data_IF_380315329839
#
_entry.id   IF_380315329839
#
_cell.length_a   1.000
_cell.length_b   1.000
_cell.length_c   1.000
_cell.angle_alpha   90.00
_cell.angle_beta   90.00
_cell.angle_gamma   90.00
#
_symmetry.space_group_name_H-M   'P 1'
#
loop_
_entity.id
_entity.type
_entity.pdbx_description
1 polymer ?
#
# COMPACT_ATOMS: atom_id res chain seq x y z
N UNK A 1 42.42 20.47 -0.59
CA UNK A 1 42.62 19.37 -1.18
C UNK A 1 44.05 18.89 -1.34
N UNK A 2 43.73 18.03 -0.59
CA UNK A 2 45.35 17.02 0.42
C UNK A 2 44.62 15.44 0.12
N UNK A 3 45.20 15.33 -1.04
CA UNK A 3 45.00 13.47 -1.43
C UNK A 3 46.21 12.71 -0.72
N UNK A 4 45.80 12.12 0.16
CA UNK A 4 46.86 11.21 0.70
C UNK A 4 47.48 10.16 0.29
N UNK A 5 48.92 10.85 -0.43
CA UNK A 5 49.74 10.15 -1.39
C UNK A 5 50.53 8.59 -0.55
N UNK A 6 49.86 7.54 -0.37
CA UNK A 6 50.11 6.13 0.24
C UNK A 6 51.28 5.43 -0.81
N UNK A 7 52.43 5.92 -0.95
CA UNK A 7 53.51 5.29 -1.49
C UNK A 7 54.08 4.20 -0.76
N UNK A 8 54.14 3.02 -1.30
CA UNK A 8 54.52 1.37 -1.20
C UNK A 8 56.20 1.63 -1.08
N UNK A 9 56.34 1.51 -0.25
CA UNK A 9 57.81 1.43 0.67
C UNK A 9 58.37 -0.17 0.38
N UNK A 10 59.37 -0.31 0.02
CA UNK A 10 59.97 -1.74 -0.25
C UNK A 10 61.40 -1.79 -0.57
N UNK A 11 62.07 -2.80 -0.22
CA UNK A 11 63.92 -2.67 -0.22
C UNK A 11 64.01 -3.56 -2.16
N UNK A 12 64.52 -3.02 -2.28
CA UNK A 12 65.46 -3.74 -3.63
C UNK A 12 66.58 -5.25 -3.33
N UNK A 13 66.05 -6.13 -3.72
CA UNK A 13 66.33 -7.63 -3.75
C UNK A 13 67.82 -7.71 -3.71
N UNK A 14 68.09 -6.73 -4.64
CA UNK A 14 69.42 -6.82 -5.13
C UNK A 14 71.12 -5.98 -4.56
N UNK A 15 70.39 -4.72 -4.18
CA UNK A 15 71.55 -4.14 -3.61
C UNK A 15 70.84 -3.33 -1.90
N UNK A 16 69.67 -4.04 -1.55
CA UNK A 16 69.18 -3.30 -0.68
C UNK A 16 68.50 -1.61 -0.51
N UNK A 17 68.72 -1.17 -1.66
CA UNK A 17 68.37 0.00 -1.75
C UNK A 17 66.67 0.19 -1.05
N UNK A 18 66.24 1.27 -0.24
CA UNK A 18 64.88 1.57 -0.12
C UNK A 18 64.11 2.30 -1.23
N UNK A 19 63.42 2.03 -2.24
CA UNK A 19 62.49 2.53 -2.91
C UNK A 19 60.85 2.68 -2.77
N UNK A 20 60.00 3.63 -3.08
CA UNK A 20 59.12 3.90 -2.58
C UNK A 20 58.20 4.12 -4.18
N UNK A 21 57.60 3.29 -4.42
CA UNK A 21 56.67 3.34 -6.18
C UNK A 21 55.34 4.10 -5.37
N UNK A 22 54.48 4.30 -6.64
CA UNK A 22 53.04 4.98 -6.65
C UNK A 22 52.21 3.30 -6.38
N UNK A 23 50.94 3.44 -5.64
CA UNK A 23 50.33 1.91 -5.84
C UNK A 23 49.99 2.02 -7.19
N UNK A 24 49.54 2.73 -7.75
CA UNK A 24 49.20 2.58 -9.11
C UNK A 24 50.50 1.82 -10.14
N UNK A 25 51.69 1.77 -9.65
CA UNK A 25 52.89 0.94 -10.39
C UNK A 25 52.77 -0.46 -9.68
N UNK A 26 51.80 -0.71 -8.56
CA UNK A 26 51.97 -2.35 -7.98
C UNK A 26 51.70 -3.46 -9.06
N UNK A 27 52.80 -4.38 -9.12
CA UNK A 27 52.92 -5.42 -9.90
C UNK A 27 53.26 -5.01 -11.45
N UNK A 28 54.13 -3.48 -11.57
CA UNK A 28 55.08 -3.54 -13.03
C UNK A 28 56.35 -3.73 -12.52
N UNK A 29 57.20 -3.98 -13.76
CA UNK A 29 58.69 -3.91 -13.30
C UNK A 29 59.02 -2.49 -13.29
N UNK A 30 60.02 -2.21 -11.91
CA UNK A 30 60.41 -1.22 -12.13
C UNK A 30 62.15 -1.16 -11.78
N UNK A 31 63.01 -0.11 -12.54
CA UNK A 31 64.39 -0.44 -12.61
C UNK A 31 65.24 0.00 -11.67
N UNK A 32 65.56 -0.63 -10.94
CA UNK A 32 66.89 0.14 -9.51
C UNK A 32 67.52 1.36 -10.37
N UNK A 33 67.42 2.34 -9.43
CA UNK A 33 68.20 3.76 -9.82
C UNK A 33 69.83 3.04 -9.12
N UNK A 34 69.98 2.30 -8.37
CA UNK A 34 71.13 2.07 -8.02
C UNK A 34 72.48 1.38 -8.63
N UNK A 35 71.26 -0.46 -8.73
CA UNK A 35 72.16 -1.28 -9.27
C UNK A 35 71.55 -1.65 -10.82
N UNK A 36 70.32 -0.51 -11.27
CA UNK A 36 69.78 -1.18 -12.57
C UNK A 36 69.03 -2.46 -12.80
N UNK A 37 68.88 -3.04 -11.54
CA UNK A 37 67.87 -4.54 -11.66
C UNK A 37 67.05 -3.98 -12.13
N UNK A 38 65.69 -5.19 -12.56
CA UNK A 38 64.53 -4.71 -12.94
C UNK A 38 63.68 -5.76 -11.91
N UNK A 39 62.77 -4.90 -10.98
CA UNK A 39 62.31 -5.73 -9.65
C UNK A 39 61.04 -5.59 -10.08
N UNK A 40 59.82 -6.38 -9.43
CA UNK A 40 58.51 -6.16 -9.69
C UNK A 40 58.18 -5.70 -8.50
N UNK A 41 57.46 -4.74 -8.68
CA UNK A 41 56.93 -3.77 -7.47
C UNK A 41 55.62 -4.51 -6.39
N UNK A 42 55.90 -5.40 -5.46
CA UNK A 42 55.25 -5.73 -4.96
C UNK A 42 53.86 -5.14 -4.46
N UNK A 43 52.45 -5.76 -4.18
CA UNK A 43 51.36 -5.12 -4.28
C UNK A 43 50.96 -5.34 -2.62
N UNK A 44 50.98 -4.04 -2.08
CA UNK A 44 50.24 -4.16 -0.43
C UNK A 44 49.15 -4.78 -0.60
N UNK A 45 48.83 -5.56 0.11
CA UNK A 45 47.65 -6.55 0.73
C UNK A 45 47.29 -5.95 2.01
N UNK A 46 46.40 -4.81 1.62
CA UNK A 46 46.02 -3.88 2.36
C UNK A 46 44.94 -2.51 2.09
N UNK A 47 44.41 -2.88 1.16
CA UNK A 47 43.45 -1.90 0.95
C UNK A 47 42.43 -2.71 1.65
N UNK A 48 42.08 -2.51 2.81
CA UNK A 48 40.76 -2.51 3.54
C UNK A 48 39.83 -2.27 2.59
N UNK A 49 39.27 -2.86 1.95
CA UNK A 49 37.84 -2.43 1.23
C UNK A 49 37.14 -1.99 2.44
N UNK A 50 36.82 -0.81 2.03
CA UNK A 50 35.92 -0.02 2.91
C UNK A 50 34.75 -0.71 2.57
N UNK A 51 34.28 -2.07 2.98
CA UNK A 51 32.90 -2.36 2.68
C UNK A 51 31.88 -1.98 2.64
N UNK A 52 31.05 -1.41 1.79
CA UNK A 52 30.22 -0.49 1.27
C UNK A 52 29.01 -0.64 2.57
N UNK A 53 29.19 -0.39 3.53
CA UNK A 53 28.30 -0.65 4.96
C UNK A 53 27.10 -0.91 3.92
N UNK A 54 26.73 -2.06 3.55
CA UNK A 54 25.42 -2.56 3.73
C UNK A 54 24.04 -1.75 5.08
N UNK A 55 23.22 -0.96 4.46
CA UNK A 55 22.86 -0.33 5.41
C UNK A 55 21.80 -1.99 6.48
N UNK A 56 22.73 -1.71 7.71
CA UNK A 56 21.89 -2.53 8.62
C UNK A 56 20.83 -2.00 9.35
N UNK A 57 19.66 -2.48 8.84
CA UNK A 57 18.82 -2.39 8.83
C UNK A 57 18.35 -4.03 9.91
N UNK A 58 17.98 -3.88 10.81
CA UNK A 58 17.41 -4.82 11.62
C UNK A 58 15.99 -5.49 11.24
N UNK A 59 15.95 -6.85 10.79
CA UNK A 59 15.40 -7.82 10.26
C UNK A 59 14.25 -7.51 11.07
N UNK A 60 14.06 -7.20 12.19
CA UNK A 60 12.98 -7.25 13.32
C UNK A 60 12.06 -5.89 12.63
N UNK A 61 12.46 -4.77 12.26
CA UNK A 61 12.11 -3.79 11.82
C UNK A 61 10.67 -3.78 11.00
N UNK A 62 11.75 -4.37 9.52
CA UNK A 62 11.14 -4.86 8.63
C UNK A 62 9.60 -5.58 8.80
N UNK A 63 10.45 -6.86 9.37
CA UNK A 63 8.89 -7.93 10.01
C UNK A 63 7.92 -6.94 10.45
N UNK A 64 7.91 -6.35 11.71
CA UNK A 64 6.87 -5.35 12.38
C UNK A 64 6.55 -4.88 11.94
N UNK A 65 6.75 -4.13 10.41
CA UNK A 65 6.02 -2.95 9.45
C UNK A 65 5.46 -3.70 8.42
N UNK A 66 5.30 -5.29 8.30
CA UNK A 66 4.64 -5.49 7.43
C UNK A 66 4.12 -6.49 8.09
N UNK A 67 3.70 -6.75 9.03
CA UNK A 67 2.64 -7.27 10.21
C UNK A 67 1.65 -6.04 10.47
N UNK A 68 1.93 -4.97 10.56
CA UNK A 68 1.41 -3.92 11.15
C UNK A 68 0.24 -3.53 10.10
N UNK A 69 1.58 -3.35 8.85
CA UNK A 69 0.49 -2.59 7.69
C UNK A 69 -0.56 -4.02 6.95
N UNK A 70 -0.64 -5.28 7.38
CA UNK A 70 -1.52 -6.26 6.87
C UNK A 70 -2.34 -6.42 7.70
N UNK A 71 -2.58 -6.13 9.04
CA UNK A 71 -3.35 -5.87 10.10
C UNK A 71 -4.19 -4.80 9.81
N UNK A 72 -3.86 -3.56 9.35
CA UNK A 72 -4.61 -2.12 9.12
C UNK A 72 -5.19 -2.72 7.91
N UNK A 73 -4.61 -3.40 6.64
CA UNK A 73 -5.01 -3.32 5.36
C UNK A 73 -6.11 -4.60 5.89
N UNK A 74 -6.28 -5.60 6.49
CA UNK A 74 -7.17 -6.24 6.42
C UNK A 74 -8.43 -5.73 7.48
N UNK A 75 -7.96 -5.17 8.45
CA UNK A 75 -8.89 -4.38 9.08
C UNK A 75 -10.14 -3.48 8.59
N UNK A 76 -9.59 -2.64 7.32
CA UNK A 76 -9.91 -2.09 6.37
C UNK A 76 -11.27 -2.23 5.49
N UNK A 77 -10.58 -4.07 5.02
CA UNK A 77 -11.36 -4.71 4.41
C UNK A 77 -12.53 -5.45 5.02
N UNK A 78 -11.92 -5.63 6.22
CA UNK A 78 -13.31 -6.10 6.86
C UNK A 78 -14.27 -4.87 7.71
N UNK A 79 -14.06 -3.49 7.73
CA UNK A 79 -14.83 -2.58 7.52
C UNK A 79 -15.46 -2.54 6.41
N UNK A 80 -14.82 -2.29 5.24
CA UNK A 80 -15.51 -1.65 3.94
C UNK A 80 -16.59 -3.43 3.76
N UNK A 81 -16.44 -4.12 3.94
CA UNK A 81 -17.12 -5.76 3.69
C UNK A 81 -18.58 -5.38 5.10
N UNK A 82 -18.20 -5.41 5.79
CA UNK A 82 -19.82 -4.92 7.10
C UNK A 82 -20.24 -3.51 6.71
N UNK A 83 -19.65 -2.67 6.03
CA UNK A 83 -20.18 -1.60 5.72
C UNK A 83 -21.11 -1.81 4.49
N UNK A 84 -20.39 -2.44 3.56
CA UNK A 84 -21.30 -2.71 2.33
C UNK A 84 -22.08 -3.95 2.91
N UNK A 85 -21.98 -5.03 3.81
CA UNK A 85 -23.14 -5.57 4.22
C UNK A 85 -24.41 -5.36 4.21
N UNK A 86 -23.82 -3.91 5.66
CA UNK A 86 -25.00 -2.99 5.98
C UNK A 86 -26.16 -2.22 4.99
N UNK A 87 -25.13 -1.68 4.04
CA UNK A 87 -25.94 -0.64 2.87
C UNK A 87 -26.90 -2.14 2.45
N UNK A 88 -26.50 -2.69 1.89
CA UNK A 88 -27.25 -3.88 1.04
C UNK A 88 -28.58 -4.85 1.60
N UNK A 89 -28.62 -4.50 3.15
CA UNK A 89 -29.18 -5.34 4.28
C UNK A 89 -30.28 -3.86 3.67
N UNK A 90 -29.68 -2.78 4.33
CA UNK A 90 -30.83 -1.59 3.90
C UNK A 90 -31.32 -1.33 3.15
N UNK A 91 -31.27 -1.21 2.07
CA UNK A 91 -31.76 -0.94 0.67
C UNK A 91 -32.49 -2.00 0.47
N UNK A 92 -32.27 -3.43 0.73
CA UNK A 92 -33.79 -4.04 0.88
C UNK A 92 -34.36 -4.29 1.63
N UNK A 93 -34.26 -4.18 2.54
CA UNK A 93 -35.42 -3.61 3.59
C UNK A 93 -36.51 -2.70 3.28
N UNK A 94 -35.68 -1.85 3.28
CA UNK A 94 -36.46 -0.31 2.55
C UNK A 94 -37.17 -0.47 1.13
N UNK A 95 -36.88 -1.24 0.32
CA UNK A 95 -37.47 -1.87 -1.31
C UNK A 95 -39.01 -2.62 -0.55
N UNK A 96 -38.41 -3.54 0.49
CA UNK A 96 -39.49 -3.99 0.97
C UNK A 96 -40.60 -3.70 1.21
N UNK A 97 -40.32 -2.95 2.34
CA UNK A 97 -40.92 -2.06 3.44
C UNK A 97 -41.97 -1.14 2.87
N UNK A 98 -41.30 -0.60 1.71
CA UNK A 98 -42.24 0.45 0.70
C UNK A 98 -42.99 -0.41 0.13
N UNK A 99 -42.76 -1.71 -0.38
CA UNK A 99 -43.51 -2.15 -1.55
C UNK A 99 -45.04 -2.65 -0.64
N UNK A 100 -44.57 -3.41 0.30
CA UNK A 100 -45.53 -3.58 1.46
C UNK A 100 -46.38 -2.75 1.61
N UNK A 101 -45.77 -1.28 2.08
CA UNK A 101 -46.68 -0.38 2.16
C UNK A 101 -48.06 0.19 1.22
N UNK A 102 -47.26 0.16 0.04
CA UNK A 102 -48.12 0.16 -1.23
C UNK A 102 -48.63 -0.80 -1.49
N UNK A 103 -48.63 -1.86 -1.55
CA UNK A 103 -49.81 -3.01 -1.43
C UNK A 103 -50.65 -2.82 -0.04
N UNK A 104 -50.39 -2.64 0.57
CA UNK A 104 -51.41 -2.58 2.23
C UNK A 104 -52.75 -0.79 1.85
N UNK A 105 -51.85 -0.11 1.12
CA UNK A 105 -52.52 1.32 0.60
C UNK A 105 -53.82 1.23 -0.26
N UNK A 106 -53.13 0.19 -1.47
CA UNK A 106 -53.80 -0.31 -2.20
C UNK A 106 -55.03 -1.26 -2.16
N UNK A 107 -54.57 -2.11 -1.04
CA UNK A 107 -55.95 -3.03 -0.54
C UNK A 107 -57.01 -2.36 0.23
N UNK A 108 -56.41 -1.43 1.14
CA UNK A 108 -57.33 -0.81 1.82
C UNK A 108 -58.21 0.17 1.10
N UNK A 109 -57.59 0.87 0.17
CA UNK A 109 -58.31 1.47 -1.28
C UNK A 109 -59.43 0.34 -2.28
N UNK A 110 -59.03 -0.74 -1.81
CA UNK A 110 -59.86 -1.56 -2.90
C UNK A 110 -60.88 -1.93 -2.14
N UNK A 111 -60.85 -2.25 -0.61
CA UNK A 111 -62.58 -2.39 0.38
C UNK A 111 -63.05 -1.38 0.46
N UNK A 112 -62.54 -0.33 0.69
CA UNK A 112 -63.12 1.16 1.28
C UNK A 112 -64.16 1.75 0.26
N UNK A 113 -63.32 1.97 -1.03
CA UNK A 113 -63.81 2.41 -2.19
C UNK A 113 -65.39 1.74 -2.59
N UNK A 114 -65.27 0.64 -2.82
CA UNK A 114 -67.37 -0.39 -2.75
C UNK A 114 -68.06 0.62 -1.45
N UNK A 115 -67.70 0.65 -0.67
CA UNK A 115 -68.68 0.91 0.64
C UNK A 115 -68.92 2.31 0.51
N UNK A 116 -67.81 3.09 0.22
CA UNK A 116 -68.21 4.15 -0.21
C UNK A 116 -69.11 4.79 -1.41
N UNK A 117 -68.74 4.02 -2.59
CA UNK A 117 -69.75 3.81 -3.68
C UNK A 117 -71.24 3.64 -3.39
N UNK A 118 -71.52 2.44 -2.32
CA UNK A 118 -72.74 2.32 -2.47
C UNK A 118 -73.52 2.91 -1.35
N UNK A 119 -72.51 3.74 -0.34
CA UNK A 119 -73.25 4.88 0.74
C UNK A 119 -73.73 6.13 -0.26
N UNK A 120 -72.59 6.05 -1.44
CA UNK A 120 -73.04 7.63 -2.28
C UNK A 120 -74.32 7.72 -3.08
N UNK A 121 -74.55 6.04 -3.68
CA UNK A 121 -75.86 5.62 -4.12
C UNK A 121 -76.99 5.62 -3.84
N UNK A 122 -76.65 5.42 -2.74
CA UNK A 122 -78.07 5.46 -1.58
C UNK A 122 -78.59 6.73 -1.08
N UNK A 123 -77.52 7.49 -0.84
CA UNK A 123 -77.65 9.02 -0.88
C UNK A 123 -78.56 9.69 -2.07
N UNK A 124 -77.91 9.54 -2.66
CA UNK A 124 -78.67 9.78 -4.34
C UNK A 124 -79.97 9.36 -4.55
N UNK A 125 -80.44 7.85 -4.27
CA UNK A 125 -81.43 7.65 -4.19
C UNK A 125 -81.95 8.20 -3.00
N UNK A 126 -81.66 8.43 -2.07
CA UNK A 126 -82.67 9.16 -0.90
C UNK A 126 -83.33 10.59 -1.27
N UNK A 127 -82.31 11.43 -2.11
CA UNK A 127 -82.28 12.85 -2.42
C UNK A 127 -83.56 12.55 -3.77
N UNK A 128 -83.22 12.38 -4.38
CA UNK A 128 -84.63 11.93 -5.21
C UNK A 128 -85.75 11.69 -4.98
N UNK A 129 -85.69 10.71 -3.76
CA UNK A 129 -87.13 10.68 -3.08
C UNK A 129 -87.98 11.65 -2.47
N UNK A 130 -87.19 12.78 -2.15
CA UNK A 130 -87.67 13.83 -1.29
C UNK A 130 -88.13 15.19 -2.16
N UNK A 131 -87.69 14.67 -3.47
CA UNK A 131 -88.16 15.62 -4.64
C UNK A 131 -89.73 15.35 -5.10
N UNK A 132 -89.77 13.97 -5.26
CA UNK A 132 -91.31 13.84 -5.82
C UNK A 132 -91.64 13.78 -4.55
N UNK A 133 -92.07 14.34 -3.75
CA UNK A 133 -92.76 14.39 -2.31
C UNK A 133 -92.86 16.11 -1.78
N UNK A 134 -92.04 17.10 -2.56
CA UNK A 134 -92.22 18.64 -1.89
C UNK A 134 -93.21 19.10 -3.77
#
# INVERSE_FOLDING_TARGET
MTSKTSSIKFNCDQCGTRLNARPDKAGTGLRCPNCRAILEVPRPRGAKQKRLAKPFVPRFWVLHFIVKFNYVLAGLITLFFVLGAFRGIFENLLVTFISTAVYFVLLVMTLIIPQLIDCFLQIEQNTRKEDDHA
#
